data_IF_944435457426
#
_entry.id   IF_944435457426
#
_cell.length_a   1.000
_cell.length_b   1.000
_cell.length_c   1.000
_cell.angle_alpha   90.00
_cell.angle_beta   90.00
_cell.angle_gamma   90.00
#
_symmetry.space_group_name_H-M   'P 1'
#
loop_
_entity.id
_entity.type
_entity.pdbx_description
1 polymer ?
#
# COMPACT_ATOMS: atom_id res chain seq x y z
N UNK A 1 28.39 -27.10 2.57
CA UNK A 1 28.59 -26.14 1.95
C UNK A 1 27.35 -25.62 0.80
N UNK A 2 26.31 -24.68 1.28
CA UNK A 2 25.50 -24.29 0.58
C UNK A 2 25.67 -23.18 -0.52
N UNK A 3 26.69 -23.36 -1.40
CA UNK A 3 27.22 -22.47 -2.45
C UNK A 3 25.88 -21.92 -3.08
N UNK A 4 24.27 -22.79 -3.37
CA UNK A 4 23.18 -22.02 -3.87
C UNK A 4 22.61 -21.34 -3.22
N UNK A 5 22.54 -21.56 -1.84
CA UNK A 5 21.64 -20.54 -0.97
C UNK A 5 22.57 -19.50 -0.65
N UNK A 6 23.64 -19.40 -0.93
CA UNK A 6 25.02 -17.97 -0.62
C UNK A 6 24.26 -16.94 -2.17
N UNK A 7 24.38 -17.99 -3.24
CA UNK A 7 24.09 -16.84 -4.81
C UNK A 7 22.55 -16.82 -4.58
N UNK A 8 21.73 -17.44 -4.04
CA UNK A 8 20.23 -16.90 -3.99
C UNK A 8 20.36 -15.97 -3.18
N UNK A 9 20.92 -15.58 -1.45
CA UNK A 9 20.82 -14.65 -0.56
C UNK A 9 21.95 -13.23 -1.45
N UNK A 10 22.75 -13.37 -1.89
CA UNK A 10 23.29 -12.18 -2.95
C UNK A 10 22.26 -11.72 -4.00
N UNK A 11 21.35 -12.56 -4.83
CA UNK A 11 20.55 -12.19 -5.70
C UNK A 11 19.81 -11.58 -4.84
N UNK A 12 18.71 -11.98 -3.73
CA UNK A 12 18.04 -11.57 -2.52
C UNK A 12 18.36 -9.80 -2.26
N UNK A 13 19.35 -10.04 -1.58
CA UNK A 13 20.08 -8.48 -1.18
C UNK A 13 20.31 -7.31 -2.64
N UNK A 14 20.58 -7.75 -3.43
CA UNK A 14 20.43 -7.25 -4.45
C UNK A 14 19.28 -6.40 -5.04
N UNK A 15 18.34 -7.57 -5.07
CA UNK A 15 16.93 -6.88 -5.68
C UNK A 15 16.00 -6.07 -4.80
N UNK A 16 16.59 -6.89 -2.95
CA UNK A 16 16.13 -5.86 -2.41
C UNK A 16 16.72 -4.22 -2.41
N UNK A 17 17.57 -4.17 -2.61
CA UNK A 17 18.59 -3.30 -3.08
C UNK A 17 18.19 -2.06 -4.02
N UNK A 18 17.66 -2.69 -4.93
CA UNK A 18 17.02 -1.89 -6.12
C UNK A 18 15.61 -2.00 -6.21
N UNK A 19 14.80 -2.66 -5.04
CA UNK A 19 13.86 -2.14 -4.75
C UNK A 19 13.36 -1.13 -3.99
N UNK A 20 14.38 -0.87 -3.12
CA UNK A 20 14.48 0.67 -2.24
C UNK A 20 14.93 1.77 -3.18
N UNK A 21 15.82 1.63 -3.98
CA UNK A 21 16.36 2.32 -4.87
C UNK A 21 14.59 3.20 -5.84
N UNK A 22 14.29 2.28 -6.59
CA UNK A 22 13.10 2.27 -7.20
C UNK A 22 12.15 2.90 -6.82
N UNK A 23 11.42 2.60 -5.01
CA UNK A 23 10.93 3.24 -4.25
C UNK A 23 11.13 4.43 -4.18
N UNK A 24 12.26 5.10 -4.34
CA UNK A 24 12.58 6.38 -4.19
C UNK A 24 12.73 7.09 -5.37
N UNK A 25 12.43 6.33 -6.64
CA UNK A 25 12.33 7.63 -7.74
C UNK A 25 10.86 7.41 -8.45
N UNK A 26 10.29 6.39 -7.74
CA UNK A 26 8.73 6.44 -7.72
C UNK A 26 7.19 6.66 -7.21
N UNK A 27 7.60 6.85 -5.90
CA UNK A 27 7.18 6.88 -4.65
C UNK A 27 6.83 8.51 -4.06
N UNK A 28 6.18 8.78 -3.89
CA UNK A 28 6.05 10.43 -3.38
C UNK A 28 5.26 9.74 -1.71
N UNK A 29 5.49 10.09 -1.00
CA UNK A 29 4.86 10.12 0.35
C UNK A 29 4.03 11.06 0.63
N UNK A 30 2.69 11.33 0.57
CA UNK A 30 2.20 11.88 0.93
C UNK A 30 1.80 12.03 2.55
N UNK A 31 2.06 12.85 3.17
CA UNK A 31 1.60 13.23 4.84
C UNK A 31 0.59 14.09 4.43
N UNK A 32 -0.08 13.53 5.03
CA UNK A 32 -1.56 14.80 4.60
C UNK A 32 -2.07 15.99 5.14
N UNK A 33 -0.58 16.91 4.48
CA UNK A 33 -0.16 18.61 4.81
C UNK A 33 -0.39 18.37 3.29
N UNK A 34 -1.77 19.08 2.56
CA UNK A 34 -1.67 19.51 1.24
C UNK A 34 -3.90 19.94 1.06
N UNK A 35 -4.09 20.80 1.49
CA UNK A 35 -5.08 21.38 0.83
C UNK A 35 -5.36 21.21 -0.20
N UNK A 36 -6.78 19.84 -0.33
CA UNK A 36 -7.76 20.26 -1.56
C UNK A 36 -8.90 19.33 -0.28
N UNK A 37 -9.44 20.60 -0.08
CA UNK A 37 -11.33 20.24 0.17
C UNK A 37 -11.34 19.28 -1.25
N UNK A 38 -12.26 18.55 -1.36
CA UNK A 38 -13.97 18.15 -1.03
C UNK A 38 -14.53 16.64 -1.05
N UNK A 39 -13.90 16.20 -0.41
CA UNK A 39 -14.36 14.81 0.61
C UNK A 39 -14.07 14.51 1.39
N UNK A 40 -15.31 14.42 2.35
CA UNK A 40 -14.42 14.62 3.76
C UNK A 40 -14.45 12.91 4.04
N UNK A 41 -13.19 12.17 3.78
CA UNK A 41 -12.07 11.19 4.20
C UNK A 41 -11.76 11.66 4.72
N UNK A 42 -11.25 11.22 6.22
CA UNK A 42 -10.37 11.31 7.27
C UNK A 42 -8.90 10.90 6.53
N UNK A 43 -7.86 11.86 7.15
CA UNK A 43 -6.14 11.71 6.71
C UNK A 43 -6.03 10.09 6.99
N UNK A 44 -5.86 9.34 6.07
CA UNK A 44 -5.40 8.29 5.09
C UNK A 44 -4.10 7.98 4.67
N UNK A 45 -3.55 7.28 5.32
CA UNK A 45 -2.12 7.16 4.55
C UNK A 45 -2.09 6.69 2.98
N UNK A 46 -1.39 7.64 2.24
CA UNK A 46 -1.55 8.17 0.75
C UNK A 46 0.28 7.57 0.42
N UNK A 47 0.22 6.38 -0.34
CA UNK A 47 0.86 6.49 -1.20
C UNK A 47 1.31 6.98 -2.58
N UNK A 48 1.49 7.53 -3.23
CA UNK A 48 1.32 8.11 -4.49
C UNK A 48 2.44 7.18 -5.25
N UNK A 49 2.08 6.61 -6.09
CA UNK A 49 3.46 5.93 -7.06
C UNK A 49 2.88 6.88 -8.40
N UNK A 50 3.91 6.98 -9.14
CA UNK A 50 4.14 7.78 -10.46
C UNK A 50 4.16 6.81 -11.36
N UNK A 51 3.57 6.75 -12.15
CA UNK A 51 3.44 5.21 -13.40
C UNK A 51 4.54 5.32 -14.55
N UNK A 52 4.76 6.44 -14.96
CA UNK A 52 5.79 6.79 -15.73
C UNK A 52 7.07 5.84 -15.55
N UNK A 53 7.62 6.33 -14.06
CA UNK A 53 8.67 6.11 -13.28
C UNK A 53 8.35 4.65 -13.13
N UNK A 54 7.70 3.90 -12.64
CA UNK A 54 7.04 2.90 -12.40
C UNK A 54 6.98 1.85 -13.63
N UNK A 55 6.51 2.31 -14.63
CA UNK A 55 6.38 1.28 -16.04
C UNK A 55 7.77 1.19 -16.83
N UNK A 56 8.86 2.16 -16.30
CA UNK A 56 10.06 2.24 -17.04
C UNK A 56 11.02 0.98 -15.82
N UNK A 57 10.83 0.57 -14.53
CA UNK A 57 11.25 -0.61 -13.86
C UNK A 57 11.32 -1.94 -14.97
N UNK A 58 12.19 -2.36 -14.19
CA UNK A 58 11.91 -4.03 -14.54
C UNK A 58 10.67 -4.66 -13.89
N UNK A 59 10.02 -5.75 -14.66
CA UNK A 59 9.25 -6.44 -13.92
C UNK A 59 8.70 -7.05 -12.45
N UNK A 60 10.28 -7.72 -12.50
CA UNK A 60 10.26 -8.26 -11.32
C UNK A 60 10.37 -7.44 -10.21
N UNK A 61 11.10 -5.68 -10.49
CA UNK A 61 10.89 -4.37 -9.56
C UNK A 61 9.69 -4.31 -9.37
N UNK A 62 9.19 -4.32 -10.23
CA UNK A 62 7.56 -3.49 -10.38
C UNK A 62 6.66 -4.42 -9.15
N UNK A 63 6.34 -5.77 -9.36
CA UNK A 63 5.96 -6.81 -8.68
C UNK A 63 6.91 -6.43 -7.08
N UNK A 64 7.90 -6.54 -6.77
CA UNK A 64 8.50 -6.74 -5.54
C UNK A 64 8.07 -5.17 -4.81
N UNK A 65 8.06 -4.01 -5.28
CA UNK A 65 8.04 -2.41 -5.32
C UNK A 65 6.11 -2.22 -4.02
N UNK A 66 5.56 -3.07 -5.34
CA UNK A 66 4.10 -2.96 -4.96
C UNK A 66 3.64 -3.88 -3.48
N UNK A 67 4.32 -5.28 -3.80
CA UNK A 67 4.14 -6.10 -2.79
C UNK A 67 5.06 -5.38 -1.41
N UNK A 68 5.87 -5.14 -0.92
CA UNK A 68 6.64 -4.40 0.17
C UNK A 68 5.21 -2.95 0.30
N UNK A 69 5.18 -2.17 -0.79
CA UNK A 69 4.27 -0.88 -0.35
C UNK A 69 3.04 -1.58 0.15
N UNK A 70 2.07 -3.05 -0.83
CA UNK A 70 0.90 -2.96 0.32
C UNK A 70 0.79 -3.75 1.46
N UNK A 71 2.02 -4.83 1.83
CA UNK A 71 2.78 -4.54 2.72
C UNK A 71 2.89 -4.12 3.98
N UNK A 72 3.30 -3.38 3.84
CA UNK A 72 3.31 -1.84 4.68
C UNK A 72 1.72 -1.41 5.07
N UNK A 73 1.22 -0.99 4.12
CA UNK A 73 -0.22 -0.93 4.16
C UNK A 73 -1.43 -1.86 5.18
N UNK A 74 -0.43 -3.54 4.94
CA UNK A 74 -1.33 -4.13 5.91
C UNK A 74 -1.14 -3.90 7.03
N UNK A 75 -2.68 -4.07 8.07
CA UNK A 75 -2.72 -4.02 9.48
C UNK A 75 -2.23 -5.62 10.37
N UNK A 76 -1.11 -5.60 10.34
CA UNK A 76 -0.89 -7.00 10.85
C UNK A 76 -0.15 -7.85 10.41
N UNK A 77 0.43 -7.45 8.86
CA UNK A 77 1.04 -7.85 7.67
C UNK A 77 0.57 -8.92 7.26
N UNK A 78 -1.26 -9.29 7.84
CA UNK A 78 -1.71 -10.61 7.01
C UNK A 78 -1.33 -10.89 5.64
N UNK A 79 -1.86 -11.65 5.24
CA UNK A 79 -1.52 -12.33 3.71
C UNK A 79 -2.38 -11.49 2.04
N UNK A 80 -1.38 -11.01 2.11
CA UNK A 80 -1.37 -10.43 0.67
C UNK A 80 -0.92 -11.49 -0.59
N UNK A 81 -1.65 -12.06 -1.04
CA UNK A 81 -1.41 -12.91 -2.47
C UNK A 81 -0.39 -12.26 -3.60
N UNK A 82 0.15 -13.13 -4.32
CA UNK A 82 0.33 -12.67 -5.36
C UNK A 82 -1.08 -11.92 -6.89
N UNK A 83 -1.84 -12.61 -6.72
CA UNK A 83 -3.33 -12.20 -7.09
C UNK A 83 -3.53 -10.60 -7.04
N UNK A 84 -2.75 -10.21 -5.80
CA UNK A 84 -3.67 -8.90 -5.63
C UNK A 84 -2.60 -7.69 -6.18
N UNK A 85 -1.30 -8.71 -6.11
CA UNK A 85 0.04 -7.46 -7.04
C UNK A 85 -0.89 -7.36 -8.62
N UNK A 86 -0.82 -9.17 -9.06
CA UNK A 86 -1.90 -8.91 -10.13
C UNK A 86 -2.16 -7.76 -10.64
N UNK A 87 -3.68 -7.32 -10.26
CA UNK A 87 -4.90 -6.87 -9.42
C UNK A 87 -4.30 -5.42 -9.99
N UNK A 88 -3.45 -5.16 -8.91
CA UNK A 88 -2.89 -3.75 -8.73
C UNK A 88 -1.69 -3.71 -9.90
N UNK A 89 -0.88 -3.78 -10.55
CA UNK A 89 -0.40 -3.80 -12.06
C UNK A 89 -1.79 -3.66 -13.16
N UNK A 90 -2.81 -4.01 -12.80
CA UNK A 90 -3.75 -3.65 -13.77
C UNK A 90 -4.20 -2.10 -13.67
N UNK A 91 -3.83 -1.26 -12.76
CA UNK A 91 -3.42 0.22 -12.50
C UNK A 91 -2.86 0.75 -13.13
N UNK A 92 -1.71 0.30 -13.92
CA UNK A 92 -0.66 1.25 -14.31
C UNK A 92 -0.59 0.83 -15.59
N UNK A 93 -1.29 -0.27 -16.19
CA UNK A 93 -1.23 -1.47 -17.64
C UNK A 93 -2.15 -1.03 -18.31
N UNK A 94 -3.57 -1.22 -17.83
CA UNK A 94 -4.92 -1.22 -18.48
C UNK A 94 -5.76 0.74 -18.41
N UNK A 95 -5.89 0.68 -19.63
CA UNK A 95 -6.90 1.41 -20.18
C UNK A 95 -8.09 1.28 -19.70
N UNK A 96 -8.99 2.06 -18.18
CA UNK A 96 -10.24 1.64 -18.08
C UNK A 96 -10.39 1.20 -16.64
N UNK A 97 -8.89 0.99 -15.95
CA UNK A 97 -9.28 0.66 -14.52
C UNK A 97 -8.90 1.69 -13.80
N UNK A 98 -9.82 2.48 -12.90
CA UNK A 98 -9.56 3.10 -12.51
C UNK A 98 -9.66 2.87 -10.89
N UNK A 99 -9.79 1.89 -10.17
CA UNK A 99 -9.77 1.58 -9.10
C UNK A 99 -10.17 0.38 -8.74
N UNK A 100 -9.35 -0.15 -7.77
CA UNK A 100 -9.33 -1.75 -7.05
C UNK A 100 -9.23 -1.48 -5.51
N UNK A 101 -10.42 -2.58 -4.91
CA UNK A 101 -10.07 -2.92 -3.55
C UNK A 101 -9.36 -4.12 -3.38
N UNK A 102 -8.68 -4.11 -2.43
CA UNK A 102 -8.02 -5.22 -1.51
C UNK A 102 -7.97 -5.21 -0.47
N UNK A 103 -8.25 -6.22 0.14
CA UNK A 103 -8.43 -6.96 1.48
C UNK A 103 -7.91 -5.82 2.89
N UNK A 104 -8.54 -6.21 3.49
CA UNK A 104 -7.73 -5.25 4.99
C UNK A 104 -8.07 -3.96 4.70
N UNK A 105 -9.46 -3.37 3.63
CA UNK A 105 -9.36 -1.90 3.39
C UNK A 105 -8.54 -1.42 2.66
N UNK A 106 -7.46 -1.73 1.95
CA UNK A 106 -6.45 -1.18 0.87
C UNK A 106 -7.34 -0.92 0.04
N UNK A 107 -7.19 -0.03 -0.78
CA UNK A 107 -7.38 0.65 -1.91
C UNK A 107 -6.61 1.33 -3.25
N UNK A 108 -6.18 0.61 -3.96
CA UNK A 108 -5.39 1.28 -5.42
C UNK A 108 -6.43 2.51 -6.28
N UNK A 109 -6.26 3.00 -6.41
CA UNK A 109 -6.95 4.39 -7.30
C UNK A 109 -5.58 4.67 -8.45
N UNK A 110 -6.26 4.60 -9.74
CA UNK A 110 -5.70 5.38 -10.60
C UNK A 110 -6.29 7.20 -11.22
N UNK A 111 -4.99 7.85 -11.14
CA UNK A 111 -5.22 9.35 -11.47
C UNK A 111 -4.35 10.21 -12.09
N UNK A 112 -4.82 10.14 -13.44
CA UNK A 112 -4.25 10.89 -14.32
C UNK A 112 -2.63 9.70 -14.42
N UNK A 113 -1.47 10.57 -14.20
CA UNK A 113 -0.52 10.03 -14.31
C UNK A 113 0.35 9.29 -12.77
N UNK A 114 -0.28 9.04 -11.65
CA UNK A 114 -0.52 8.48 -10.52
C UNK A 114 -1.12 7.25 -10.11
N UNK A 115 -0.98 6.28 -9.72
CA UNK A 115 -1.44 5.46 -8.72
C UNK A 115 -1.44 5.93 -7.12
N UNK A 116 -2.35 6.08 -6.28
CA UNK A 116 -2.81 6.25 -5.26
C UNK A 116 -3.05 4.95 -4.45
N UNK A 117 -2.16 4.62 -3.37
CA UNK A 117 -2.65 3.43 -2.58
C UNK A 117 -3.22 4.09 -1.40
N UNK A 118 -4.40 4.07 -0.75
CA UNK A 118 -4.79 4.29 0.60
C UNK A 118 -5.78 2.76 1.48
N UNK A 119 -5.74 3.44 2.70
CA UNK A 119 -6.18 2.27 3.87
C UNK A 119 -7.60 2.88 4.44
N UNK A 120 -8.41 2.27 3.89
CA UNK A 120 -9.59 2.98 4.65
C UNK A 120 -9.81 2.08 6.22
N UNK A 121 -9.37 3.02 7.04
CA UNK A 121 -9.45 2.33 8.13
C UNK A 121 -11.04 1.79 8.59
N UNK A 122 -11.76 1.08 8.62
CA UNK A 122 -13.01 0.34 9.15
C UNK A 122 -12.81 0.58 10.20
N UNK A 123 -13.33 1.47 10.88
CA UNK A 123 -13.56 2.17 12.39
C UNK A 123 -14.11 0.69 13.09
N UNK A 124 -13.80 -0.49 12.78
CA UNK A 124 -14.11 -1.64 13.45
C UNK A 124 -13.73 -1.94 15.53
N UNK A 125 -12.42 -1.21 15.26
CA UNK A 125 -11.79 -0.93 16.60
C UNK A 125 -12.23 0.49 17.46
N UNK A 126 -12.68 1.22 17.24
CA UNK A 126 -13.90 2.53 17.61
C UNK A 126 -14.47 2.24 18.37
N UNK A 127 -15.40 1.16 17.88
CA UNK A 127 -16.84 1.06 18.14
C UNK A 127 -16.77 -0.23 19.67
N UNK A 128 -15.60 -0.84 19.90
CA UNK A 128 -15.55 -1.89 21.00
C UNK A 128 -14.97 -0.86 22.18
N UNK A 129 -14.61 0.55 22.09
CA UNK A 129 -14.06 1.58 23.06
C UNK A 129 -15.15 2.05 23.56
N UNK A 130 -16.54 2.34 22.98
CA UNK A 130 -17.46 2.98 23.61
C UNK A 130 -18.59 2.16 24.36
N UNK A 131 -18.31 1.13 24.22
CA UNK A 131 -19.62 0.51 24.95
C UNK A 131 -18.57 -0.23 26.82
N UNK A 132 -17.78 0.80 27.13
CA UNK A 132 -16.93 0.11 28.85
C UNK A 132 -17.65 1.75 29.40
N UNK A 133 -17.36 2.95 28.77
CA UNK A 133 -18.01 3.87 29.13
C UNK A 133 -18.93 4.33 29.83
N UNK A 134 -20.32 3.76 29.71
CA UNK A 134 -21.97 3.43 29.70
C UNK A 134 -22.31 2.67 31.17
N UNK A 135 -21.04 2.03 31.82
CA UNK A 135 -21.79 1.17 33.10
C UNK A 135 -21.34 1.59 34.46
N UNK A 136 -20.51 2.89 34.15
CA UNK A 136 -20.41 3.40 35.58
C UNK A 136 -20.92 4.90 36.02
N UNK A 137 -21.77 4.73 35.96
CA UNK A 137 -22.69 6.11 36.78
C UNK A 137 -22.71 5.80 37.90
N UNK A 138 -22.19 6.00 39.24
CA UNK A 138 -22.73 5.84 40.57
C UNK A 138 -23.66 6.45 40.94
N UNK A 139 -24.79 5.72 41.16
CA UNK A 139 -25.59 6.24 41.81
C UNK A 139 -25.56 7.07 43.18
N UNK A 140 -26.38 8.54 43.33
CA UNK A 140 -26.41 9.26 44.64
C UNK A 140 -26.76 8.68 45.81
#
# INVERSE_FOLDING_TARGET
>A
MNQTAELLAETEDYLELQTKEAAGRCIRATDGDGESAETGDSRNAVICIAVEPFLALHPVIRKRLLYEEVKQLSPGQKDITYQHIQELLTLFTREGNRQICLPFGIRGRRQYEEVLLTVERTDRELLEKTEVAEKYQPTL
#
